data_IF_138916666340
#
_entry.id   IF_138916666340
#
_cell.length_a   1.000
_cell.length_b   1.000
_cell.length_c   1.000
_cell.angle_alpha   90.00
_cell.angle_beta   90.00
_cell.angle_gamma   90.00
#
_symmetry.space_group_name_H-M   'P 1'
#
loop_
_entity.id
_entity.type
_entity.pdbx_description
1 polymer ?
#
# COMPACT_ATOMS: atom_id res chain seq x y z
N UNK A 1 35.44 -5.54 -1.32
CA UNK A 1 34.15 -4.64 -0.01
C UNK A 1 32.82 -4.25 -0.44
N UNK A 2 32.17 -5.27 1.13
CA UNK A 2 31.05 -5.63 0.93
C UNK A 2 30.38 -4.20 1.03
N UNK A 3 29.71 -4.15 -0.24
CA UNK A 3 28.83 -2.57 -0.20
C UNK A 3 27.15 -2.96 0.65
N UNK A 4 26.83 -3.29 1.87
CA UNK A 4 25.67 -3.28 2.68
C UNK A 4 24.79 -2.53 2.13
N UNK A 5 23.95 -2.49 0.95
CA UNK A 5 22.69 -1.93 0.30
C UNK A 5 22.07 -1.36 1.48
N UNK A 6 21.88 -0.02 2.31
CA UNK A 6 21.09 0.66 3.14
C UNK A 6 19.72 -0.26 3.39
N UNK A 7 19.39 -0.66 4.05
CA UNK A 7 17.95 -1.67 4.01
C UNK A 7 17.07 -0.63 4.00
N UNK A 8 15.52 -1.38 3.71
CA UNK A 8 14.61 -0.09 2.94
C UNK A 8 14.21 0.37 4.48
N UNK A 9 14.33 1.83 4.09
CA UNK A 9 13.90 2.34 5.57
C UNK A 9 12.28 2.49 5.69
N UNK A 10 11.84 1.25 6.66
CA UNK A 10 10.82 0.83 6.63
C UNK A 10 10.23 1.47 8.33
N UNK A 11 9.27 2.18 8.33
CA UNK A 11 8.23 2.56 9.56
C UNK A 11 7.18 2.37 10.19
N UNK A 12 7.27 1.57 11.18
CA UNK A 12 6.19 0.66 11.99
C UNK A 12 5.32 2.29 11.91
N UNK A 13 3.72 1.98 11.19
CA UNK A 13 2.74 2.07 11.54
C UNK A 13 1.30 1.67 12.04
N UNK A 14 0.71 2.14 13.37
CA UNK A 14 -0.65 1.45 13.56
C UNK A 14 -1.57 2.67 13.19
N UNK A 15 -2.56 1.73 12.00
CA UNK A 15 -3.56 2.10 11.65
C UNK A 15 -5.06 1.76 12.61
N UNK A 16 -5.94 2.02 12.48
CA UNK A 16 -7.57 1.71 12.87
C UNK A 16 -8.78 0.90 11.61
N UNK A 17 -8.21 -0.22 11.14
CA UNK A 17 -8.99 -0.83 9.80
C UNK A 17 -10.41 -1.83 10.19
N UNK A 18 -11.48 -0.96 9.69
CA UNK A 18 -12.45 -1.93 10.26
C UNK A 18 -11.93 -3.27 9.44
N UNK A 19 -13.03 -4.06 10.51
CA UNK A 19 -13.17 -5.59 10.99
C UNK A 19 -13.40 -6.36 8.84
N UNK A 20 -14.59 -5.61 7.97
CA UNK A 20 -14.94 -6.10 7.19
C UNK A 20 -13.68 -6.10 6.18
N UNK A 21 -12.84 -4.81 6.32
CA UNK A 21 -11.54 -4.47 5.33
C UNK A 21 -10.41 -5.64 6.03
N UNK A 22 -10.50 -5.66 6.76
CA UNK A 22 -8.99 -6.42 7.03
C UNK A 22 -9.46 -8.33 7.06
N UNK A 23 -10.67 -8.86 7.03
CA UNK A 23 -11.37 -10.17 7.00
C UNK A 23 -10.72 -10.17 4.56
N UNK A 24 -11.26 -9.02 4.35
CA UNK A 24 -10.72 -9.24 2.69
C UNK A 24 -9.29 -9.12 2.53
N UNK A 25 -8.63 -8.60 3.20
CA UNK A 25 -7.25 -7.95 2.94
C UNK A 25 -6.43 -9.50 3.61
N UNK A 26 -7.14 -9.76 4.71
CA UNK A 26 -6.64 -11.62 5.02
C UNK A 26 -6.08 -12.86 3.76
N UNK A 27 -8.18 -12.49 3.50
CA UNK A 27 -7.78 -13.60 2.51
C UNK A 27 -7.90 -13.26 0.87
N UNK A 28 -7.49 -12.34 1.24
CA UNK A 28 -6.16 -12.06 -0.36
C UNK A 28 -5.59 -12.01 -0.16
N UNK A 29 -4.60 -11.90 0.93
CA UNK A 29 -3.21 -12.54 1.14
C UNK A 29 -2.74 -13.86 1.17
N UNK A 30 -4.38 -14.74 1.80
CA UNK A 30 -4.19 -16.04 1.81
C UNK A 30 -3.91 -16.76 0.26
N UNK A 31 -5.09 -16.22 -0.45
CA UNK A 31 -5.61 -16.37 -2.18
C UNK A 31 -4.28 -16.16 -2.76
N UNK A 32 -3.25 -15.29 -2.46
CA UNK A 32 -2.10 -15.09 -2.89
C UNK A 32 -0.47 -15.23 -2.30
N UNK A 33 -0.64 -15.87 -1.32
CA UNK A 33 0.35 -16.68 -0.91
C UNK A 33 1.23 -15.63 -0.24
N UNK A 34 1.15 -14.46 0.35
CA UNK A 34 1.47 -13.32 0.71
C UNK A 34 1.06 -12.92 2.28
N UNK A 35 1.72 -12.03 2.41
CA UNK A 35 1.64 -11.10 4.24
C UNK A 35 0.66 -10.19 3.85
N UNK A 36 -0.42 -9.82 4.69
CA UNK A 36 -1.61 -8.91 4.80
C UNK A 36 -0.87 -7.33 4.74
N UNK A 37 0.47 -7.38 5.22
CA UNK A 37 1.53 -6.24 5.25
C UNK A 37 1.59 -5.79 3.61
N UNK A 38 2.41 -6.63 3.01
CA UNK A 38 2.55 -6.71 1.51
C UNK A 38 1.55 -6.21 0.40
N UNK A 39 -0.05 -6.57 1.18
CA UNK A 39 -1.31 -5.94 0.54
C UNK A 39 -1.12 -4.95 1.14
N UNK A 40 -1.13 -4.91 1.88
CA UNK A 40 -1.43 -3.00 2.24
C UNK A 40 -0.84 -1.86 1.38
N UNK A 41 0.59 -2.65 1.47
CA UNK A 41 1.48 -1.40 0.81
C UNK A 41 1.42 -1.55 -0.66
N UNK A 42 1.06 -2.51 -1.10
CA UNK A 42 0.48 -2.08 -2.67
C UNK A 42 -0.58 -1.34 -2.61
N UNK A 43 -1.90 -1.90 -1.90
CA UNK A 43 -2.99 -1.08 -1.80
C UNK A 43 -3.04 0.53 -1.70
N UNK A 44 -2.13 1.06 -0.54
CA UNK A 44 -1.64 2.18 -0.43
C UNK A 44 -0.72 2.48 -2.02
N UNK A 45 -0.16 2.22 -2.21
CA UNK A 45 1.00 2.42 -3.19
C UNK A 45 -0.14 2.66 -4.22
N UNK A 46 -0.74 1.66 -4.87
CA UNK A 46 -1.64 1.79 -5.82
C UNK A 46 -2.76 3.04 -5.68
N UNK A 47 -3.45 3.46 -4.78
CA UNK A 47 -4.12 4.84 -3.99
C UNK A 47 -3.31 5.93 -4.08
N UNK A 48 -2.06 6.13 -4.09
CA UNK A 48 -1.19 6.98 -4.26
C UNK A 48 -0.96 7.20 -5.71
N UNK A 49 -0.31 6.44 -6.24
CA UNK A 49 -0.43 6.17 -7.84
C UNK A 49 -1.79 6.99 -8.69
N UNK A 50 -2.83 6.71 -8.28
CA UNK A 50 -3.92 7.46 -8.51
C UNK A 50 -4.76 7.87 -7.88
N UNK A 51 -4.16 8.82 -7.10
CA UNK A 51 -4.48 9.97 -6.31
C UNK A 51 -3.96 11.07 -6.93
N UNK A 52 -2.76 10.59 -7.50
CA UNK A 52 -2.21 11.99 -8.37
C UNK A 52 -2.43 12.42 -9.76
N UNK A 53 -3.27 11.45 -10.14
CA UNK A 53 -3.87 10.94 -11.70
C UNK A 53 -4.95 12.02 -11.52
N UNK A 54 -5.58 12.31 -10.35
CA UNK A 54 -7.21 12.79 -9.97
C UNK A 54 -6.84 14.26 -10.15
N UNK A 55 -5.85 14.92 -9.92
CA UNK A 55 -5.81 16.57 -9.88
C UNK A 55 -5.15 17.73 -11.52
N UNK A 56 -5.66 17.31 -12.36
CA UNK A 56 -5.37 17.75 -13.80
C UNK A 56 -6.64 17.71 -14.41
N UNK A 57 -7.75 17.76 -13.80
CA UNK A 57 -8.51 18.70 -15.09
C UNK A 57 -9.67 19.19 -13.99
N UNK A 58 -9.57 20.66 -13.69
CA UNK A 58 -10.57 21.78 -13.55
C UNK A 58 -10.36 22.78 -14.44
N UNK A 59 -9.72 23.23 -15.43
CA UNK A 59 -10.10 24.07 -16.11
C UNK A 59 -10.64 24.39 -17.91
N UNK A 60 -11.84 24.19 -17.67
CA UNK A 60 -12.41 25.15 -18.82
C UNK A 60 -11.25 25.86 -19.37
N UNK A 61 -11.79 25.79 -20.51
CA UNK A 61 -11.42 26.96 -21.82
C UNK A 61 -11.88 26.01 -23.08
#
# INVERSE_FOLDING_TARGET
MLEIEKGYESVNKTFRIPVNIVQQLERLAGENNTSVNKVVVQCLQYALDNISTGTTDDHKS
#
